data_IF_238594167496
#
_entry.id   IF_238594167496
#
_cell.length_a   1.000
_cell.length_b   1.000
_cell.length_c   1.000
_cell.angle_alpha   90.00
_cell.angle_beta   90.00
_cell.angle_gamma   90.00
#
_symmetry.space_group_name_H-M   'P 1'
#
loop_
_entity.id
_entity.type
_entity.pdbx_description
1 polymer ?
#
# COMPACT_ATOMS: atom_id res chain seq x y z
N UNK A 1 7.63 -8.82 18.59
CA UNK A 1 6.15 -8.68 17.60
C UNK A 1 5.60 -9.73 17.18
N UNK A 2 4.30 -10.34 16.88
CA UNK A 2 3.97 -11.26 16.34
C UNK A 2 3.65 -10.85 15.09
N UNK A 3 3.92 -12.17 14.00
CA UNK A 3 3.03 -11.76 12.66
C UNK A 3 1.82 -10.99 12.45
N UNK A 4 0.87 -11.63 13.21
CA UNK A 4 -0.45 -11.12 13.42
C UNK A 4 -0.57 -9.69 13.80
N UNK A 5 0.16 -9.12 14.63
CA UNK A 5 0.43 -7.72 15.52
C UNK A 5 1.08 -6.99 14.34
N UNK A 6 1.88 -7.25 13.94
CA UNK A 6 2.73 -6.65 12.31
C UNK A 6 1.67 -5.98 11.47
N UNK A 7 1.01 -7.72 10.88
CA UNK A 7 -0.34 -7.05 9.82
C UNK A 7 -1.23 -5.87 10.15
N UNK A 8 -1.84 -6.24 11.53
CA UNK A 8 -2.12 -5.45 12.18
C UNK A 8 -1.94 -3.85 12.14
N UNK A 9 -0.92 -3.89 12.52
CA UNK A 9 -0.34 -2.57 12.41
C UNK A 9 -0.25 -2.02 11.34
N UNK A 10 0.37 -2.92 10.05
CA UNK A 10 0.16 -2.09 8.20
C UNK A 10 -0.86 -1.54 8.12
N UNK A 11 -2.15 -2.75 8.22
CA UNK A 11 -3.48 -2.36 7.73
C UNK A 11 -3.79 -0.58 8.49
N UNK A 12 -3.44 -0.37 10.04
CA UNK A 12 -3.67 1.04 10.86
C UNK A 12 -3.23 1.72 10.15
N UNK A 13 -1.59 1.13 10.00
CA UNK A 13 -0.72 2.65 8.53
C UNK A 13 -1.24 2.40 7.12
N UNK A 14 -2.23 1.79 6.70
CA UNK A 14 -2.97 2.07 5.61
C UNK A 14 -4.11 2.66 5.44
N UNK A 15 -4.42 2.31 6.79
CA UNK A 15 -5.98 3.46 6.81
C UNK A 15 -5.72 4.77 7.02
N UNK A 16 -4.50 4.87 7.83
CA UNK A 16 -4.47 6.21 8.43
C UNK A 16 -4.13 7.30 6.92
N UNK A 17 -3.08 6.29 6.28
CA UNK A 17 -2.79 7.13 4.62
C UNK A 17 -3.83 7.04 3.98
N UNK A 18 -4.59 6.21 3.76
CA UNK A 18 -5.93 6.68 2.60
C UNK A 18 -7.03 7.80 3.47
N UNK A 19 -6.84 8.34 4.88
CA UNK A 19 -7.71 9.08 5.35
C UNK A 19 -7.40 10.57 5.11
N UNK A 20 -5.68 10.54 4.74
CA UNK A 20 -4.66 11.62 3.94
C UNK A 20 -5.05 11.86 2.17
N UNK A 21 -4.93 10.68 1.72
CA UNK A 21 -5.23 10.36 -0.02
C UNK A 21 -6.30 11.04 0.12
N UNK A 22 -7.46 10.74 0.97
CA UNK A 22 -8.84 11.31 0.38
C UNK A 22 -8.51 12.88 0.53
N UNK A 23 -8.53 12.98 1.54
CA UNK A 23 -8.42 14.86 1.89
C UNK A 23 -7.78 15.22 0.22
N UNK A 24 -6.33 14.77 -0.12
CA UNK A 24 -6.03 15.41 -1.49
C UNK A 24 -6.45 14.97 -2.55
N UNK A 25 -7.32 13.83 -3.03
CA UNK A 25 -8.35 14.05 -3.72
C UNK A 25 -9.54 14.70 -3.81
N UNK A 26 -10.16 15.44 -2.69
CA UNK A 26 -10.81 15.84 -2.52
C UNK A 26 -10.42 17.62 -3.07
N UNK A 27 -9.33 17.93 -2.96
CA UNK A 27 -8.58 19.08 -3.47
C UNK A 27 -8.25 19.09 -4.51
N UNK A 28 -7.58 18.07 -5.30
CA UNK A 28 -7.08 17.81 -6.64
C UNK A 28 -8.62 17.80 -7.73
N UNK A 29 -7.82 18.50 -8.69
CA UNK A 29 -9.10 18.38 -9.84
C UNK A 29 -8.56 17.77 -10.89
N UNK A 30 -8.90 16.99 -11.55
CA UNK A 30 -8.81 16.32 -12.90
C UNK A 30 -9.04 14.31 -12.38
N UNK A 31 -8.40 13.86 -13.52
CA UNK A 31 -7.92 12.31 -12.78
C UNK A 31 -6.87 11.74 -12.46
N UNK A 32 -7.44 11.32 -11.06
CA UNK A 32 -6.17 10.85 -10.27
C UNK A 32 -6.08 9.29 -10.49
N UNK A 33 -4.97 8.89 -10.36
CA UNK A 33 -4.30 7.86 -10.43
C UNK A 33 -3.61 7.31 -8.79
N UNK A 34 -3.64 6.69 -8.56
CA UNK A 34 -3.57 6.28 -7.09
C UNK A 34 -2.63 4.68 -6.94
N UNK A 35 -1.37 4.41 -7.09
CA UNK A 35 -0.64 3.38 -7.02
C UNK A 35 0.30 2.82 -5.80
N UNK A 36 1.18 2.26 -5.90
CA UNK A 36 2.21 1.97 -5.00
C UNK A 36 3.61 1.58 -5.48
N UNK A 37 4.93 2.27 -5.12
CA UNK A 37 5.71 1.92 -6.12
C UNK A 37 6.22 0.58 -6.02
N UNK A 38 6.26 -0.24 -4.65
CA UNK A 38 6.47 -1.42 -4.32
C UNK A 38 5.20 -2.14 -3.15
N UNK A 39 5.21 -3.57 -3.44
CA UNK A 39 4.59 -3.95 -1.84
C UNK A 39 5.51 -4.57 -0.95
N UNK A 40 4.78 -5.44 0.18
CA UNK A 40 5.54 -5.49 1.64
C UNK A 40 5.23 -6.79 1.78
N UNK A 41 6.71 -7.81 2.13
CA UNK A 41 6.51 -9.08 3.31
C UNK A 41 6.17 -8.49 4.67
N UNK A 42 5.68 -9.19 5.18
CA UNK A 42 4.80 -8.83 6.24
C UNK A 42 4.99 -10.46 6.97
N UNK A 43 5.82 -11.12 6.52
CA UNK A 43 6.14 -12.95 7.09
C UNK A 43 6.21 -13.82 5.97
N UNK A 44 5.84 -13.44 5.11
CA UNK A 44 5.32 -15.00 4.26
C UNK A 44 6.79 -15.11 3.56
N UNK A 45 7.03 -16.61 3.51
CA UNK A 45 8.40 -17.56 3.60
C UNK A 45 9.38 -16.73 4.33
N UNK A 46 9.12 -16.47 5.44
CA UNK A 46 9.57 -16.17 6.85
C UNK A 46 10.76 -14.56 6.42
N UNK A 47 10.23 -14.26 5.04
CA UNK A 47 11.04 -12.80 4.70
C UNK A 47 10.55 -11.69 5.36
N UNK A 48 10.30 -10.60 5.22
CA UNK A 48 9.83 -9.56 6.08
C UNK A 48 10.49 -8.19 4.91
N UNK A 49 9.91 -6.82 5.09
CA UNK A 49 10.26 -5.50 4.12
C UNK A 49 9.76 -6.02 2.78
N UNK A 50 11.26 -4.99 1.90
CA UNK A 50 10.76 -5.46 0.39
C UNK A 50 12.48 -5.34 0.24
N UNK A 51 12.72 -6.50 0.33
CA UNK A 51 14.53 -7.23 -0.16
C UNK A 51 14.45 -7.26 -1.37
N UNK A 52 15.66 -6.19 -1.98
CA UNK A 52 16.30 -6.14 -3.11
C UNK A 52 16.25 -7.42 -3.96
N UNK A 53 15.92 -7.20 -5.26
CA UNK A 53 16.62 -8.52 -6.20
C UNK A 53 15.94 -9.77 -6.22
N UNK A 54 15.17 -9.94 -5.45
CA UNK A 54 14.02 -11.15 -5.34
C UNK A 54 12.66 -11.01 -6.19
N UNK A 55 12.16 -12.36 -6.55
CA UNK A 55 11.41 -12.09 -7.81
C UNK A 55 10.08 -12.80 -7.08
N UNK A 56 9.12 -11.80 -6.29
CA UNK A 56 7.91 -12.29 -5.45
C UNK A 56 6.78 -11.29 -6.00
N UNK A 57 5.83 -11.91 -5.98
CA UNK A 57 4.44 -11.48 -6.64
C UNK A 57 4.17 -9.81 -5.29
N UNK A 58 4.25 -10.33 -4.13
CA UNK A 58 3.85 -9.56 -3.02
C UNK A 58 4.05 -8.41 -3.06
N UNK A 59 5.70 -8.47 -3.49
CA UNK A 59 6.54 -6.91 -3.69
C UNK A 59 6.16 -6.50 -4.51
N UNK A 60 5.66 -6.45 -5.97
CA UNK A 60 5.83 -6.14 -7.27
C UNK A 60 3.94 -6.24 -7.52
N UNK A 61 3.10 -6.76 -7.08
CA UNK A 61 0.99 -6.87 -7.04
C UNK A 61 0.89 -5.06 -5.96
N UNK A 62 1.03 -4.22 -6.81
CA UNK A 62 0.35 -2.71 -6.39
C UNK A 62 -1.03 -2.67 -6.74
N UNK A 63 -1.81 -1.66 -5.67
CA UNK A 63 -3.04 -1.19 -6.07
C UNK A 63 -3.26 -0.35 -7.49
N UNK A 64 -3.77 -0.30 -8.45
CA UNK A 64 -4.01 0.48 -9.17
C UNK A 64 -5.70 1.07 -8.86
N UNK A 65 -6.00 2.31 -8.42
CA UNK A 65 -7.12 3.02 -8.40
C UNK A 65 -7.36 4.08 -9.36
N UNK A 66 -8.10 4.08 -10.34
CA UNK A 66 -8.77 5.26 -10.89
C UNK A 66 -10.03 5.94 -10.33
N UNK A 67 -9.67 7.44 -10.04
CA UNK A 67 -10.63 8.35 -9.59
C UNK A 67 -11.19 9.42 -10.18
N UNK A 68 -12.01 9.11 -11.30
CA UNK A 68 -12.40 10.06 -11.67
C UNK A 68 -13.46 11.33 -10.79
N UNK A 69 -13.20 12.64 -11.42
CA UNK A 69 -13.63 13.86 -10.95
C UNK A 69 -14.76 13.79 -11.70
N UNK A 70 -15.66 14.38 -11.52
CA UNK A 70 -17.21 15.00 -11.97
C UNK A 70 -16.60 15.81 -13.18
#
# INVERSE_FOLDING_TARGET
ITVSRLREAYRDNLRLVLEYVNKIVKETEGGIIITSDHGEMLGEYRLFLHPCRIECKILRLVPWLEVRGE
#
